data_IF_870907837489
#
_entry.id   IF_870907837489
#
_cell.length_a   1.000
_cell.length_b   1.000
_cell.length_c   1.000
_cell.angle_alpha   90.00
_cell.angle_beta   90.00
_cell.angle_gamma   90.00
#
_symmetry.space_group_name_H-M   'P 1'
#
loop_
_entity.id
_entity.type
_entity.pdbx_description
1 polymer ?
#
# COMPACT_ATOMS: atom_id res chain seq x y z
N UNK A 1 27.21 -17.62 -14.32
CA UNK A 1 25.80 -18.62 -14.34
C UNK A 1 25.65 -18.58 -12.68
N UNK A 2 25.11 -18.04 -11.76
CA UNK A 2 23.69 -17.93 -12.00
C UNK A 2 23.46 -16.30 -11.54
N UNK A 3 22.26 -15.71 -11.49
CA UNK A 3 22.23 -14.53 -11.17
C UNK A 3 21.24 -14.58 -10.28
N UNK A 4 20.97 -14.31 -8.80
CA UNK A 4 20.32 -14.67 -7.60
C UNK A 4 18.70 -13.72 -7.68
N UNK A 5 17.86 -14.07 -8.41
CA UNK A 5 16.57 -13.59 -8.74
C UNK A 5 15.94 -12.99 -7.22
N UNK A 6 16.56 -12.02 -7.12
CA UNK A 6 15.40 -11.42 -5.82
C UNK A 6 14.43 -10.53 -6.45
N UNK A 7 13.64 -11.57 -6.43
CA UNK A 7 11.98 -11.05 -6.83
C UNK A 7 11.76 -9.50 -5.98
N UNK A 8 11.62 -8.50 -6.70
CA UNK A 8 11.17 -7.10 -6.24
C UNK A 8 10.04 -7.04 -6.29
N UNK A 9 9.07 -6.85 -4.96
CA UNK A 9 7.83 -7.00 -4.94
C UNK A 9 7.04 -5.84 -4.44
N UNK A 10 6.76 -4.70 -5.00
CA UNK A 10 6.22 -3.24 -5.19
C UNK A 10 4.75 -3.48 -4.56
N UNK A 11 3.92 -2.50 -4.47
CA UNK A 11 2.58 -2.63 -3.91
C UNK A 11 1.79 -2.75 -5.29
N UNK A 12 2.59 -2.44 -6.22
CA UNK A 12 1.91 -3.28 -7.78
C UNK A 12 2.82 -4.27 -8.19
N UNK A 13 2.02 -5.54 -8.82
CA UNK A 13 3.10 -6.22 -9.29
C UNK A 13 3.95 -5.29 -10.84
N UNK A 14 5.36 -5.59 -10.84
CA UNK A 14 6.47 -4.83 -11.37
C UNK A 14 6.49 -4.53 -12.97
N UNK A 15 5.33 -5.68 -13.64
CA UNK A 15 4.90 -6.35 -14.52
C UNK A 15 3.85 -4.84 -15.03
N UNK A 16 2.76 -5.03 -14.26
CA UNK A 16 2.21 -3.38 -14.07
C UNK A 16 2.49 -2.22 -13.77
N UNK A 17 3.50 -2.16 -13.02
CA UNK A 17 4.21 -0.74 -13.46
C UNK A 17 5.10 -0.62 -14.58
N UNK A 18 5.73 -1.36 -15.22
CA UNK A 18 6.31 -1.68 -16.15
C UNK A 18 5.27 -1.41 -17.41
N UNK A 19 3.74 -1.73 -17.35
CA UNK A 19 2.73 -1.44 -18.21
C UNK A 19 2.18 0.30 -18.12
N UNK A 20 1.79 0.66 -16.73
CA UNK A 20 1.55 1.42 -16.61
C UNK A 20 2.54 2.93 -17.19
N UNK A 21 4.24 2.63 -16.61
CA UNK A 21 4.80 3.26 -17.53
C UNK A 21 4.87 3.59 -18.94
N UNK A 22 4.86 2.45 -19.36
CA UNK A 22 4.36 2.59 -20.74
C UNK A 22 3.31 3.63 -21.46
N UNK A 23 1.77 3.35 -20.77
CA UNK A 23 0.54 3.83 -20.71
C UNK A 23 0.97 5.48 -20.69
N UNK A 24 1.84 5.63 -19.76
CA UNK A 24 1.60 7.21 -19.28
C UNK A 24 2.44 7.85 -19.99
N UNK A 25 4.08 6.95 -20.79
CA UNK A 25 4.37 7.94 -21.74
C UNK A 25 3.81 8.30 -23.00
N UNK A 26 3.04 7.26 -23.38
CA UNK A 26 1.77 7.08 -24.80
C UNK A 26 1.02 8.02 -24.34
N UNK A 27 0.51 8.21 -23.62
CA UNK A 27 -0.66 9.31 -23.35
C UNK A 27 0.28 10.62 -23.19
N UNK A 28 1.22 10.72 -22.98
CA UNK A 28 2.08 11.77 -22.47
C UNK A 28 2.77 12.23 -24.11
N UNK A 29 2.83 11.66 -25.04
CA UNK A 29 3.76 11.63 -26.20
C UNK A 29 4.82 11.90 -26.13
N UNK A 30 5.36 10.99 -25.56
CA UNK A 30 6.85 11.06 -25.01
C UNK A 30 7.43 10.20 -26.22
N UNK A 31 8.51 10.73 -26.23
CA UNK A 31 9.45 9.75 -27.28
C UNK A 31 9.95 8.83 -26.15
N UNK A 32 9.84 8.01 -26.27
CA UNK A 32 9.77 6.39 -25.57
C UNK A 32 10.94 5.56 -26.52
N UNK A 33 11.95 4.87 -26.08
CA UNK A 33 12.17 3.27 -26.85
C UNK A 33 11.63 1.96 -26.00
N UNK A 34 10.53 2.05 -25.42
CA UNK A 34 9.88 1.30 -25.09
C UNK A 34 9.32 0.23 -26.32
N UNK A 35 9.41 -1.10 -25.90
CA UNK A 35 9.11 -1.84 -27.35
C UNK A 35 7.55 -1.69 -26.88
N UNK A 36 7.18 -1.51 -28.44
CA UNK A 36 5.73 -1.76 -28.93
C UNK A 36 4.50 -2.69 -28.81
N UNK A 37 5.33 -3.70 -29.30
CA UNK A 37 4.52 -5.15 -29.52
C UNK A 37 4.60 -5.50 -28.06
N UNK A 38 5.08 -5.43 -27.09
CA UNK A 38 5.01 -6.60 -25.28
C UNK A 38 4.16 -5.24 -24.64
N UNK A 39 4.33 -4.13 -25.26
CA UNK A 39 3.49 -2.52 -24.25
C UNK A 39 4.14 -2.36 -22.68
N UNK A 40 5.21 -2.80 -23.04
CA UNK A 40 5.92 -2.75 -21.40
C UNK A 40 7.09 -2.09 -21.78
N UNK A 41 7.23 -1.47 -20.57
CA UNK A 41 8.49 -0.90 -20.39
C UNK A 41 9.87 -1.91 -19.94
N UNK A 42 11.05 -1.51 -20.69
CA UNK A 42 12.01 -2.29 -20.30
C UNK A 42 12.11 -2.09 -18.83
N UNK A 43 13.27 -3.30 -18.83
CA UNK A 43 13.88 -3.91 -17.14
C UNK A 43 14.98 -2.84 -16.75
N UNK A 44 15.07 -2.57 -17.47
CA UNK A 44 16.44 -1.23 -17.46
C UNK A 44 16.19 0.12 -17.28
N UNK A 45 15.07 0.10 -17.45
CA UNK A 45 14.06 1.30 -17.20
C UNK A 45 13.82 1.50 -15.52
N UNK A 46 12.79 0.09 -15.13
CA UNK A 46 12.26 -0.07 -13.81
C UNK A 46 13.41 -0.03 -12.48
N UNK A 47 14.48 -0.63 -12.93
CA UNK A 47 16.03 -0.56 -12.13
C UNK A 47 16.86 1.23 -12.17
N UNK A 48 16.64 1.77 -12.87
CA UNK A 48 16.39 3.25 -12.92
C UNK A 48 15.17 3.90 -12.06
N UNK A 49 14.52 3.63 -12.40
CA UNK A 49 13.42 4.33 -11.46
C UNK A 49 13.41 4.25 -10.05
N UNK A 50 13.47 2.48 -9.86
CA UNK A 50 13.61 1.99 -8.22
C UNK A 50 15.01 2.79 -7.45
N UNK A 51 15.96 3.11 -8.29
CA UNK A 51 17.47 3.97 -7.91
C UNK A 51 17.26 4.90 -7.85
N UNK A 52 16.51 5.84 -8.23
CA UNK A 52 15.99 7.60 -8.25
C UNK A 52 15.52 7.64 -7.22
N UNK A 53 14.06 7.02 -7.34
CA UNK A 53 13.15 7.29 -6.28
C UNK A 53 12.99 6.66 -4.73
N UNK A 54 14.13 5.88 -4.69
CA UNK A 54 14.30 4.89 -3.46
C UNK A 54 13.22 4.62 -3.23
N UNK A 55 12.28 4.18 -3.39
CA UNK A 55 10.76 3.34 -3.42
C UNK A 55 11.12 2.44 -2.37
N UNK A 56 10.73 2.34 -1.12
CA UNK A 56 10.74 1.16 -0.11
C UNK A 56 9.76 0.26 -0.83
N UNK A 57 10.75 -0.96 -1.48
CA UNK A 57 9.86 -1.83 -1.04
C UNK A 57 8.96 -2.61 -0.02
N UNK A 58 7.98 -2.22 -0.19
CA UNK A 58 6.74 -3.11 0.67
C UNK A 58 6.18 -3.97 -0.30
N UNK A 59 6.27 -5.46 0.80
CA UNK A 59 5.21 -6.83 0.29
C UNK A 59 3.93 -5.55 0.38
N UNK A 60 2.01 -5.85 -0.31
CA UNK A 60 1.19 -6.10 0.19
C UNK A 60 1.28 -7.33 1.08
N UNK A 61 1.06 -6.90 2.05
CA UNK A 61 0.71 -7.19 3.53
C UNK A 61 -0.83 -8.38 2.97
N UNK A 62 -0.59 -9.72 2.85
CA UNK A 62 -1.85 -10.54 2.26
C UNK A 62 -2.69 -10.27 2.98
N UNK A 63 -4.00 -9.34 2.61
CA UNK A 63 -5.52 -9.07 3.27
C UNK A 63 -5.91 -10.32 3.65
N UNK A 64 -6.21 -10.85 4.36
CA UNK A 64 -7.03 -12.16 4.80
C UNK A 64 -8.45 -12.32 3.88
N UNK A 65 -8.90 -13.53 3.94
CA UNK A 65 -10.11 -12.98 2.92
C UNK A 65 -11.32 -12.92 3.86
N UNK A 66 -11.48 -12.66 5.21
CA UNK A 66 -12.26 -12.24 6.29
C UNK A 66 -12.12 -10.87 5.96
N UNK A 67 -10.87 -9.91 6.19
CA UNK A 67 -10.78 -8.55 6.44
C UNK A 67 -11.22 -7.94 4.22
N UNK A 68 -10.90 -8.81 3.64
CA UNK A 68 -11.61 -8.61 2.19
C UNK A 68 -12.97 -8.70 1.73
N UNK A 69 -13.61 -9.66 2.67
CA UNK A 69 -15.30 -9.74 2.88
C UNK A 69 -15.99 -8.51 4.00
N UNK A 70 -15.15 -8.04 4.66
CA UNK A 70 -15.49 -6.92 5.86
C UNK A 70 -15.33 -5.83 5.10
N UNK A 71 -14.77 -5.55 3.73
CA UNK A 71 -14.49 -4.22 3.45
C UNK A 71 -15.27 -3.86 2.58
N UNK A 72 -16.71 -4.25 2.76
CA UNK A 72 -17.89 -4.15 1.99
C UNK A 72 -18.90 -2.20 1.88
N UNK A 73 -18.74 -2.09 1.01
CA UNK A 73 -19.62 -0.70 0.58
C UNK A 73 -20.65 -0.05 2.21
N UNK A 74 -21.70 -1.14 2.32
CA UNK A 74 -22.44 -0.77 3.15
C UNK A 74 -21.82 -0.79 5.00
N UNK A 75 -20.82 -1.32 5.45
CA UNK A 75 -19.72 -1.67 6.10
C UNK A 75 -18.85 -0.20 6.47
N UNK A 76 -18.36 0.07 5.43
CA UNK A 76 -17.93 1.51 5.02
C UNK A 76 -18.45 2.30 5.40
N UNK A 77 -19.45 2.21 4.63
CA UNK A 77 -20.62 3.48 4.70
C UNK A 77 -20.74 3.50 6.34
N UNK A 78 -21.58 2.60 7.27
CA UNK A 78 -21.84 2.76 8.44
C UNK A 78 -21.00 3.20 9.56
N UNK A 79 -19.63 3.46 8.66
CA UNK A 79 -18.40 3.14 9.81
C UNK A 79 -18.18 4.95 9.73
N UNK A 80 -18.11 5.29 8.34
CA UNK A 80 -17.97 6.89 8.01
C UNK A 80 -19.31 7.61 8.18
N UNK A 81 -20.65 7.18 8.46
CA UNK A 81 -21.54 7.76 9.00
C UNK A 81 -21.57 7.90 10.47
N UNK A 82 -21.17 6.99 11.29
CA UNK A 82 -21.04 6.91 12.82
C UNK A 82 -19.86 8.17 13.05
N UNK A 83 -18.69 7.71 12.24
CA UNK A 83 -17.35 8.82 12.52
C UNK A 83 -17.81 10.07 12.55
N UNK A 84 -19.05 10.54 11.51
CA UNK A 84 -18.97 11.93 10.93
C UNK A 84 -19.62 12.45 11.88
N UNK A 85 -20.77 11.30 12.21
CA UNK A 85 -21.71 11.92 13.49
C UNK A 85 -21.11 12.16 15.22
N UNK A 86 -20.15 11.71 15.21
CA UNK A 86 -19.12 11.56 16.50
C UNK A 86 -18.24 12.79 16.48
N UNK A 87 -18.12 13.33 15.41
CA UNK A 87 -16.77 13.90 14.92
C UNK A 87 -17.99 15.59 15.43
N UNK A 88 -19.38 15.58 14.66
CA UNK A 88 -20.29 16.59 14.53
C UNK A 88 -20.85 16.93 16.17
N UNK A 89 -20.85 15.69 17.08
CA UNK A 89 -21.53 15.93 18.30
C UNK A 89 -20.48 16.29 19.28
N UNK A 90 -19.01 15.91 19.01
CA UNK A 90 -17.72 16.30 20.16
C UNK A 90 -16.75 17.21 19.53
N UNK A 91 -16.90 17.50 18.22
CA UNK A 91 -15.52 18.46 17.67
C UNK A 91 -14.90 18.22 18.52
N UNK A 92 -14.11 16.55 18.15
CA UNK A 92 -13.00 16.45 18.33
C UNK A 92 -11.74 17.51 17.43
N UNK A 93 -11.05 18.06 18.08
CA UNK A 93 -9.69 18.71 17.94
C UNK A 93 -8.76 18.00 17.36
N UNK A 94 -8.03 18.23 16.18
CA UNK A 94 -7.53 17.19 15.37
C UNK A 94 -6.55 16.76 16.10
N UNK A 95 -5.79 17.08 17.04
CA UNK A 95 -4.64 16.68 17.63
C UNK A 95 -4.98 15.56 18.71
N UNK A 96 -6.32 15.81 19.01
CA UNK A 96 -6.83 14.37 19.56
C UNK A 96 -7.51 13.17 19.07
N UNK A 97 -7.46 13.08 17.75
CA UNK A 97 -7.92 11.72 16.88
C UNK A 97 -6.17 11.38 16.33
N UNK A 98 -6.86 9.76 17.03
CA UNK A 98 -5.70 8.86 16.84
C UNK A 98 -5.75 7.71 16.21
N UNK A 99 -5.49 6.96 15.26
CA UNK A 99 -5.41 5.63 14.47
C UNK A 99 -5.06 4.81 15.60
N UNK A 100 -5.28 3.69 15.53
CA UNK A 100 -4.98 2.65 16.88
C UNK A 100 -5.44 1.20 15.70
N UNK A 101 -3.27 0.82 15.84
CA UNK A 101 -4.26 -0.49 15.28
C UNK A 101 -3.21 -1.78 16.08
N UNK A 102 -3.57 -2.64 16.19
CA UNK A 102 -3.37 -3.54 16.82
C UNK A 102 -2.21 -4.80 16.54
N UNK A 103 -0.85 -4.73 17.01
CA UNK A 103 -0.15 -5.48 16.02
C UNK A 103 0.04 -6.68 17.50
N UNK A 104 0.01 -7.93 16.65
CA UNK A 104 -0.21 -9.05 17.88
C UNK A 104 1.51 -9.82 17.55
N UNK A 105 2.17 -9.97 19.10
CA UNK A 105 3.21 -9.79 19.09
C UNK A 105 3.15 -11.21 19.68
N UNK A 106 4.02 -12.35 18.86
CA UNK A 106 4.07 -13.87 19.59
C UNK A 106 5.40 -13.78 20.02
N UNK A 107 5.44 -14.59 20.82
CA UNK A 107 6.56 -15.21 21.94
C UNK A 107 6.66 -15.94 21.67
N UNK A 108 6.89 -16.96 21.62
CA UNK A 108 7.50 -18.72 21.56
C UNK A 108 8.90 -18.84 22.34
N UNK A 109 8.92 -19.51 23.33
CA UNK A 109 8.06 -21.27 23.60
C UNK A 109 6.91 -21.03 24.16
N UNK A 110 6.67 -20.88 24.89
CA UNK A 110 5.31 -20.95 25.67
C UNK A 110 4.28 -19.65 25.30
N UNK A 111 3.44 -20.22 24.54
CA UNK A 111 2.07 -20.38 24.41
C UNK A 111 1.11 -18.90 24.66
N UNK A 112 2.23 -17.49 25.04
CA UNK A 112 0.93 -16.63 25.23
C UNK A 112 1.04 -15.53 23.82
N UNK A 113 -0.18 -15.12 23.61
CA UNK A 113 -0.11 -13.66 22.56
C UNK A 113 -0.36 -12.46 23.30
N UNK A 114 0.64 -11.84 23.18
CA UNK A 114 0.86 -10.45 23.68
C UNK A 114 0.02 -9.44 22.44
N UNK A 115 -1.07 -8.71 23.05
CA UNK A 115 -1.22 -8.19 21.79
C UNK A 115 -0.79 -6.35 22.54
N UNK A 116 -0.30 -5.65 21.32
CA UNK A 116 0.18 -4.32 21.43
C UNK A 116 -0.73 -3.33 20.42
N UNK A 117 -1.54 -2.36 21.42
CA UNK A 117 -2.20 -1.19 20.49
C UNK A 117 -0.76 -0.26 20.29
N UNK A 118 -1.12 0.32 18.86
CA UNK A 118 -0.44 1.17 18.62
C UNK A 118 -1.24 2.53 18.31
N UNK A 119 -0.24 3.72 18.82
CA UNK A 119 -1.18 4.77 18.56
C UNK A 119 -0.59 5.94 17.67
N UNK A 120 -1.03 6.01 16.46
CA UNK A 120 -0.68 7.18 15.55
C UNK A 120 -1.28 8.50 15.90
N UNK A 121 -1.29 9.61 15.84
CA UNK A 121 -1.64 10.91 15.66
C UNK A 121 -1.82 10.58 14.03
N UNK A 122 -3.57 11.23 13.88
CA UNK A 122 -3.30 11.27 11.87
C UNK A 122 -3.27 12.87 11.63
N UNK A 123 -1.80 13.52 10.76
CA UNK A 123 -1.18 14.47 10.76
C UNK A 123 -2.55 15.00 9.89
N UNK A 124 -2.75 15.90 10.39
CA UNK A 124 -3.83 16.91 9.12
C UNK A 124 -2.84 18.25 8.80
N UNK A 125 -2.52 18.21 7.41
CA UNK A 125 -1.91 18.79 6.48
C UNK A 125 -2.96 20.28 6.17
#
# INVERSE_FOLDING_TARGET
MFSTWKVVYLALPLLNLRRLAYQLAQRNKLTHKFNRDSEIAPLVWLKGFLKRHQTKLRSPEPTSAARAMGFNQVAVGKFFDLLTSLIEKYNFRPTRIYNVDETGLTHRPYGGRSLCATFFNIPTY
#
